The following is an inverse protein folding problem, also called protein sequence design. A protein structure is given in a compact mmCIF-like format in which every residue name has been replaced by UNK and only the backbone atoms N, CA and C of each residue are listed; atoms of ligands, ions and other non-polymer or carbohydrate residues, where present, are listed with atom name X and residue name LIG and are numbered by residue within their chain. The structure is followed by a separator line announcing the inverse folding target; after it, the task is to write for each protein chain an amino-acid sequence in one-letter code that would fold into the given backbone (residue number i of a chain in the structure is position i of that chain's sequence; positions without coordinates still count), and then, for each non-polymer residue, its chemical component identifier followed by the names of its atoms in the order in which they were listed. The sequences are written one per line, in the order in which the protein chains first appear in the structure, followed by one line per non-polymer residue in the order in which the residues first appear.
data_IF_248481152501
#
_entry.id   IF_248481152501
#
_cell.length_a   1.000
_cell.length_b   1.000
_cell.length_c   1.000
_cell.angle_alpha   90.00
_cell.angle_beta   90.00
_cell.angle_gamma   90.00
#
_symmetry.space_group_name_H-M   'P 1'
#
loop_
_entity.id
_entity.type
_entity.pdbx_description
1 polymer ?
#
# COMPACT_ATOMS: atom_id res chain seq x y z
N UNK A 1 13.49 8.53 -1.41
CA UNK A 1 12.95 8.74 -2.56
C UNK A 1 12.77 7.01 -3.74
N UNK A 2 12.01 6.48 -4.34
CA UNK A 2 11.84 5.30 -5.05
C UNK A 2 12.05 5.75 -6.89
N UNK A 3 12.95 5.39 -6.89
CA UNK A 3 13.23 5.04 -8.76
C UNK A 3 13.05 3.93 -9.27
N UNK A 4 12.28 4.08 -10.41
CA UNK A 4 11.98 2.83 -11.06
C UNK A 4 12.19 3.19 -12.37
N UNK A 5 12.61 1.64 -13.51
CA UNK A 5 11.93 1.87 -15.01
C UNK A 5 12.18 0.45 -15.11
N UNK A 6 10.71 0.09 -15.51
CA UNK A 6 10.57 -1.57 -15.88
C UNK A 6 9.67 -1.88 -16.23
N UNK A 7 9.70 -2.59 -16.87
CA UNK A 7 8.50 -4.10 -17.70
C UNK A 7 8.36 -5.32 -16.38
N UNK A 8 7.16 -5.76 -16.55
CA UNK A 8 6.48 -6.98 -16.38
C UNK A 8 5.38 -7.00 -17.20
N UNK A 9 5.79 -8.51 -17.86
CA UNK A 9 5.23 -8.97 -18.62
C UNK A 9 4.20 -10.23 -18.20
N UNK A 10 2.65 -10.13 -18.07
CA UNK A 10 1.87 -11.18 -17.26
C UNK A 10 0.93 -11.50 -18.26
N UNK A 11 0.11 -12.63 -18.19
CA UNK A 11 -1.03 -12.89 -19.70
C UNK A 11 -1.28 -12.30 -20.13
N UNK A 12 -2.33 -11.07 -19.45
CA UNK A 12 -3.32 -10.38 -19.59
C UNK A 12 -2.64 -8.85 -19.85
N UNK A 13 -1.78 -8.36 -19.57
CA UNK A 13 -1.18 -7.26 -19.77
C UNK A 13 0.16 -7.02 -19.40
N UNK A 14 1.04 -6.44 -20.07
CA UNK A 14 2.38 -5.68 -20.05
C UNK A 14 2.45 -4.32 -19.44
N UNK A 15 2.94 -4.38 -18.10
CA UNK A 15 3.23 -3.30 -17.21
C UNK A 15 4.44 -2.67 -17.57
N UNK A 16 4.44 -1.42 -17.47
CA UNK A 16 5.44 -0.47 -18.29
C UNK A 16 5.50 0.89 -17.15
N UNK A 17 6.82 1.19 -16.08
CA UNK A 17 6.93 1.81 -15.44
C UNK A 17 8.37 2.64 -15.73
N UNK A 18 8.33 3.92 -15.83
CA UNK A 18 9.50 4.92 -15.68
C UNK A 18 8.84 6.15 -14.86
N UNK A 19 10.03 6.36 -13.71
CA UNK A 19 9.52 7.39 -12.39
C UNK A 19 10.09 7.26 -11.22
N UNK A 20 9.69 8.53 -10.82
CA UNK A 20 10.12 8.52 -9.31
C UNK A 20 8.55 8.62 -8.18
N UNK A 21 9.07 8.05 -6.99
CA UNK A 21 8.41 7.81 -5.96
C UNK A 21 8.92 8.89 -4.87
N UNK A 22 8.33 10.19 -4.27
CA UNK A 22 8.49 11.05 -3.29
C UNK A 22 7.79 11.01 -1.80
N UNK A 23 8.11 11.34 -0.87
CA UNK A 23 7.19 11.67 0.27
C UNK A 23 5.90 12.20 -0.41
N UNK A 24 4.69 11.93 0.58
CA UNK A 24 3.07 12.43 -0.01
C UNK A 24 2.39 11.14 -0.63
N UNK A 25 1.54 11.26 -1.19
CA UNK A 25 0.78 10.51 -1.50
C UNK A 25 0.45 10.32 -3.27
N UNK A 26 0.74 9.54 -3.72
CA UNK A 26 0.68 9.44 -5.15
C UNK A 26 -0.38 8.41 -5.83
N UNK A 27 -1.78 8.91 -5.83
CA UNK A 27 -2.83 8.37 -6.63
C UNK A 27 -2.29 7.99 -7.88
N UNK A 28 -3.05 6.43 -7.53
CA UNK A 28 -2.94 5.56 -9.01
C UNK A 28 -4.05 5.16 -9.75
N UNK A 29 -4.75 5.97 -10.18
CA UNK A 29 -6.26 5.12 -11.30
C UNK A 29 -5.95 4.71 -12.49
N UNK A 30 -7.36 4.14 -12.82
CA UNK A 30 -7.02 3.35 -14.12
C UNK A 30 -8.35 2.26 -13.69
N UNK A 31 -8.63 1.64 -15.16
CA UNK A 31 -9.70 0.47 -15.23
C UNK A 31 -8.91 -0.55 -14.55
N UNK A 32 -10.57 -1.31 -14.59
CA UNK A 32 -9.72 -3.00 -13.63
C UNK A 32 -9.23 -3.66 -14.42
N UNK A 33 -8.03 -4.08 -14.31
CA UNK A 33 -7.36 -4.86 -15.28
C UNK A 33 -6.37 -3.94 -15.93
N UNK A 34 -6.00 -2.89 -15.51
CA UNK A 34 -5.16 -2.07 -16.19
C UNK A 34 -3.45 -2.58 -15.88
N UNK A 35 -3.38 -3.08 -15.04
CA UNK A 35 -1.96 -3.53 -14.41
C UNK A 35 -1.80 -2.75 -12.94
N UNK A 36 -2.68 -1.73 -12.33
CA UNK A 36 -2.25 -1.01 -10.72
C UNK A 36 -1.70 -2.29 -9.90
N UNK A 37 -2.40 -3.35 -10.18
CA UNK A 37 -1.86 -4.21 -8.85
C UNK A 37 -0.92 -4.73 -9.31
N UNK A 38 -0.32 -4.74 -9.96
CA UNK A 38 0.76 -5.44 -11.13
C UNK A 38 2.18 -4.59 -10.78
N UNK A 39 1.90 -3.64 -10.28
CA UNK A 39 2.90 -2.21 -10.54
C UNK A 39 3.39 -1.82 -9.24
N UNK A 40 2.38 -1.97 -8.26
CA UNK A 40 2.76 -1.74 -6.83
C UNK A 40 3.24 -3.18 -6.89
N UNK A 41 2.75 -4.44 -6.60
CA UNK A 41 3.43 -6.14 -6.45
C UNK A 41 4.91 -5.78 -6.71
N UNK A 42 5.08 -5.00 -8.15
CA UNK A 42 6.73 -4.90 -8.09
C UNK A 42 7.23 -3.83 -7.73
N UNK A 43 6.65 -2.92 -7.28
CA UNK A 43 7.56 -2.16 -5.76
C UNK A 43 7.56 -2.96 -4.73
N UNK A 44 6.68 -3.50 -4.07
CA UNK A 44 6.45 -4.38 -2.90
C UNK A 44 7.31 -5.59 -2.91
N UNK A 45 8.05 -6.26 -4.35
CA UNK A 45 8.81 -7.17 -4.29
C UNK A 45 8.00 -8.70 -4.27
N UNK A 46 6.66 -8.79 -4.67
CA UNK A 46 5.97 -9.82 -4.43
C UNK A 46 5.80 -10.20 -6.05
N UNK A 47 6.29 -9.31 -7.13
CA UNK A 47 6.14 -9.80 -8.39
C UNK A 47 7.55 -9.28 -8.73
N UNK A 48 8.19 -10.10 -9.46
CA UNK A 48 10.02 -9.77 -10.19
C UNK A 48 9.16 -9.20 -11.53
N UNK A 49 9.99 -7.96 -12.21
CA UNK A 49 10.19 -7.21 -13.26
C UNK A 49 10.48 -8.01 -14.20
N UNK A 50 10.64 -8.06 -15.18
CA UNK A 50 10.83 -9.10 -16.81
C UNK A 50 12.28 -8.27 -16.99
N UNK A 51 12.04 -6.69 -16.87
CA UNK A 51 13.45 -6.57 -17.52
C UNK A 51 13.35 -4.90 -16.89
N UNK A 52 14.68 -4.28 -16.32
CA UNK A 52 14.87 -3.15 -15.73
C UNK A 52 15.22 -2.74 -14.19
N UNK A 53 14.70 -1.97 -13.73
CA UNK A 53 15.63 -1.85 -12.06
C UNK A 53 14.42 -1.03 -11.17
N UNK A 54 14.29 -1.29 -9.70
CA UNK A 54 14.12 -0.55 -9.13
C UNK A 54 15.12 0.09 -7.95
N UNK A 55 15.06 1.17 -7.22
CA UNK A 55 16.02 1.66 -6.61
C UNK A 55 14.94 2.30 -5.44
N UNK A 56 16.02 2.18 -4.04
CA UNK A 56 15.59 3.02 -2.68
C UNK A 56 16.29 3.65 -2.36
N UNK A 57 16.61 5.10 -2.48
CA UNK A 57 17.74 5.70 -2.24
C UNK A 57 18.73 5.03 -2.67
N UNK A 58 19.86 4.82 -1.69
CA UNK A 58 21.10 4.16 -2.39
C UNK A 58 21.40 2.51 -2.21
N UNK A 59 19.97 1.90 -2.08
CA UNK A 59 19.63 0.36 -2.41
C UNK A 59 18.96 0.05 -3.60
N UNK A 60 19.83 -1.03 -4.35
CA UNK A 60 19.44 -1.55 -5.80
C UNK A 60 18.05 -2.55 -5.06
N UNK A 61 16.97 -2.73 -5.28
CA UNK A 61 16.06 -3.65 -4.87
C UNK A 61 15.79 -4.51 -5.91
N UNK A 62 15.99 -4.09 -7.42
CA UNK A 62 16.19 -5.07 -8.51
C UNK A 62 17.11 -4.20 -9.45
N UNK A 63 17.69 -5.57 -10.06
CA UNK A 63 18.45 -4.74 -11.23
C UNK A 63 18.27 -6.39 -12.33
N UNK A 64 17.89 -6.38 -13.09
CA UNK A 64 17.27 -7.75 -14.25
C UNK A 64 18.87 -7.70 -14.57
N UNK A 65 19.69 -6.90 -15.35
CA UNK A 65 20.98 -6.77 -16.09
C UNK A 65 21.95 -7.62 -14.64
N UNK A 66 21.92 -6.64 -13.92
CA UNK A 66 23.05 -7.54 -12.51
C UNK A 66 22.28 -8.88 -12.00
N UNK A 67 21.12 -9.25 -12.31
CA UNK A 67 20.83 -10.23 -11.21
C UNK A 67 19.93 -9.96 -10.25
N UNK A 68 20.10 -8.51 -9.75
CA UNK A 68 19.72 -8.36 -8.29
C UNK A 68 18.27 -7.98 -7.77
N UNK A 69 18.03 -9.04 -6.83
CA UNK A 69 16.46 -9.04 -6.50
C UNK A 69 16.25 -9.03 -4.98
N UNK A 70 15.65 -8.12 -4.51
CA UNK A 70 15.51 -7.92 -3.24
C UNK A 70 14.22 -8.44 -2.82
N UNK A 71 13.77 -9.25 -1.58
CA UNK A 71 12.67 -10.31 -1.80
C UNK A 71 11.91 -9.04 -1.00
N UNK A 72 10.43 -9.21 -0.69
CA UNK A 72 9.27 -8.05 -0.15
C UNK A 72 9.46 -8.46 1.09
N UNK A 73 10.41 -9.41 1.87
CA UNK A 73 10.24 -9.51 3.44
C UNK A 73 11.74 -8.51 3.69
N UNK A 74 12.12 -8.03 2.90
CA UNK A 74 13.54 -7.39 2.96
C UNK A 74 13.71 -5.49 2.65
N UNK A 75 12.27 -5.50 2.07
CA UNK A 75 12.14 -4.50 1.67
C UNK A 75 11.81 -3.27 2.13
N UNK A 76 11.46 -3.38 3.49
CA UNK A 76 10.53 -2.93 4.44
C UNK A 76 9.24 -1.77 4.07
N UNK A 77 8.38 -2.43 2.90
CA UNK A 77 7.84 -1.78 2.49
C UNK A 77 6.39 -2.22 3.56
N UNK A 78 5.09 -1.32 3.47
CA UNK A 78 3.54 -1.33 4.18
C UNK A 78 2.89 -1.82 2.79
N UNK A 79 2.17 -3.35 2.90
CA UNK A 79 1.76 -3.60 1.60
C UNK A 79 0.49 -3.80 2.03
N UNK A 80 -1.01 -3.24 1.76
CA UNK A 80 -2.26 -3.28 1.58
C UNK A 80 -2.84 -4.15 0.42
N UNK A 81 -3.08 -5.63 0.04
CA UNK A 81 -3.33 -5.97 -1.24
C UNK A 81 -4.79 -5.49 -0.93
N UNK A 82 -5.90 -6.11 -2.05
CA UNK A 82 -6.79 -5.94 -2.58
C UNK A 82 -7.31 -6.70 -1.80
N UNK A 83 -9.05 -6.73 -1.16
CA UNK A 83 -9.18 -7.85 -0.30
C UNK A 83 -9.03 -7.96 1.32
N UNK A 84 -9.46 -8.26 1.97
CA UNK A 84 -9.68 -8.33 3.75
C UNK A 84 -8.65 -9.33 3.88
N UNK A 85 -7.32 -9.30 3.73
CA UNK A 85 -6.27 -10.03 4.17
C UNK A 85 -5.49 -9.81 6.12
N UNK A 86 -6.51 -10.13 6.88
CA UNK A 86 -5.72 -10.34 8.25
C UNK A 86 -5.40 -12.33 8.71
N UNK A 87 -4.87 -11.82 10.12
CA UNK A 87 -4.69 -12.96 10.19
C UNK A 87 -5.74 -13.92 11.16
N UNK A 88 -6.84 -15.00 11.02
CA UNK A 88 -8.00 -14.59 11.46
C UNK A 88 -8.14 -15.02 12.57
N UNK A 89 -7.04 -15.84 13.12
CA UNK A 89 -6.58 -16.64 14.43
C UNK A 89 -6.13 -15.27 15.46
N UNK A 90 -5.70 -14.57 15.23
CA UNK A 90 -4.83 -13.78 15.62
C UNK A 90 -5.69 -12.11 16.13
N UNK A 91 -5.39 -11.69 17.70
CA UNK A 91 -6.21 -10.88 17.77
C UNK A 91 -6.22 -9.50 16.97
N UNK A 92 -6.65 -8.62 17.14
CA UNK A 92 -6.90 -7.37 16.31
C UNK A 92 -5.29 -6.67 16.52
N UNK A 93 -4.93 -6.63 18.23
CA UNK A 93 -3.78 -5.82 18.50
C UNK A 93 -2.43 -6.64 17.46
N UNK A 94 -2.60 -8.46 17.87
CA UNK A 94 -1.51 -9.18 17.27
C UNK A 94 -1.47 -9.18 15.63
N UNK A 95 -2.46 -8.56 14.79
CA UNK A 95 -2.31 -8.59 13.95
C UNK A 95 -1.73 -6.95 13.46
N UNK A 96 -1.79 -6.17 14.03
CA UNK A 96 -1.32 -5.13 14.06
C UNK A 96 0.55 -5.09 14.36
N UNK A 97 0.27 -5.52 15.19
CA UNK A 97 1.92 -5.44 15.86
C UNK A 97 2.76 -6.92 15.40
N UNK A 98 2.42 -7.62 14.11
CA UNK A 98 3.07 -8.42 13.58
C UNK A 98 4.81 -8.35 13.34
N UNK A 99 4.92 -7.46 12.75
CA UNK A 99 6.12 -6.69 11.75
C UNK A 99 7.17 -6.99 13.14
N UNK A 100 6.45 -6.78 14.24
CA UNK A 100 7.55 -6.31 15.69
C UNK A 100 8.30 -5.02 15.52
N UNK A 101 7.93 -4.28 14.19
CA UNK A 101 8.80 -2.79 13.83
C UNK A 101 8.29 -1.65 14.83
N UNK A 102 7.10 -1.50 15.50
CA UNK A 102 6.71 -0.20 15.98
C UNK A 102 6.63 -0.69 17.82
N UNK A 103 5.87 0.88 18.09
CA UNK A 103 6.28 0.43 19.55
C UNK A 103 4.65 0.78 20.35
N UNK A 104 4.78 -0.02 21.40
CA UNK A 104 3.31 -0.17 22.18
C UNK A 104 2.49 1.21 21.57
N UNK A 105 3.13 2.44 21.75
CA UNK A 105 2.22 3.54 21.39
C UNK A 105 2.09 4.09 20.44
N UNK A 106 2.75 3.75 19.08
CA UNK A 106 2.10 3.34 17.85
C UNK A 106 0.77 2.47 17.77
N UNK A 107 1.02 1.46 18.22
CA UNK A 107 -0.41 0.50 18.18
C UNK A 107 -1.18 1.29 19.18
N UNK A 108 -1.21 1.92 20.22
CA UNK A 108 -2.70 2.53 20.63
C UNK A 108 -3.01 3.85 19.95
N UNK A 109 -2.29 4.26 19.35
CA UNK A 109 -2.43 5.21 18.39
C UNK A 109 -3.23 5.17 17.13
N UNK A 110 -2.68 3.43 16.38
CA UNK A 110 -3.26 3.01 15.66
C UNK A 110 -4.51 2.25 15.95
N UNK A 111 -4.63 2.05 16.79
CA UNK A 111 -6.34 0.74 17.36
C UNK A 111 -6.92 2.26 17.70
N UNK A 112 -6.65 3.49 18.19
CA UNK A 112 -7.45 4.98 18.23
C UNK A 112 -7.97 5.06 17.18
N UNK A 113 -6.96 5.78 16.26
CA UNK A 113 -7.15 6.18 14.99
C UNK A 113 -8.19 5.91 14.06
N UNK A 114 -8.06 4.48 14.02
CA UNK A 114 -8.89 3.04 12.85
C UNK A 114 -10.37 2.66 13.92
N UNK A 115 -10.40 3.29 15.05
CA UNK A 115 -11.71 3.09 15.54
C UNK A 115 -12.01 1.20 15.87
N UNK A 116 -10.58 1.23 16.39
CA UNK A 116 -10.47 -0.39 16.90
C UNK A 116 -10.22 -0.88 18.47
N UNK A 117 -10.09 0.06 18.96
CA UNK A 117 -9.75 -0.13 20.60
C UNK A 117 -10.72 -0.70 21.64
N UNK A 118 -11.92 -1.05 20.68
CA UNK A 118 -12.62 -2.05 21.63
C UNK A 118 -12.66 -3.35 21.21
N UNK A 119 -11.77 -3.68 19.88
CA UNK A 119 -12.12 -4.98 19.63
C UNK A 119 -10.18 -5.52 19.40
N UNK A 120 -9.37 -4.91 20.20
CA UNK A 120 -8.26 -5.07 20.88
C UNK A 120 -7.81 -6.68 20.78
N UNK A 121 -8.87 -6.80 21.74
CA UNK A 121 -8.54 -8.54 22.40
C UNK A 121 -9.16 -9.51 21.20
N UNK A 122 -10.23 -9.07 20.31
CA UNK A 122 -11.08 -9.62 19.65
C UNK A 122 -10.23 -10.41 18.17
N UNK A 123 -10.66 -11.82 17.84
CA UNK A 123 -9.57 -12.82 17.07
C UNK A 123 -10.32 -11.33 15.58
N UNK A 124 -9.28 -11.47 14.74
CA UNK A 124 -9.77 -10.52 13.93
C UNK A 124 -10.75 -11.04 12.70
N UNK A 125 -11.07 -12.89 12.67
CA UNK A 125 -11.71 -13.45 12.01
C UNK A 125 -13.42 -13.21 12.30
N UNK A 126 -13.20 -12.74 13.74
CA UNK A 126 -14.95 -12.36 13.90
C UNK A 126 -15.37 -11.21 13.53
N UNK A 127 -14.79 -10.44 12.85
CA UNK A 127 -15.02 -8.92 12.32
C UNK A 127 -15.77 -8.88 11.22
N UNK A 128 -16.28 -7.57 11.07
CA UNK A 128 -16.91 -7.33 10.01
C UNK A 128 -15.95 -7.08 8.81
N UNK A 129 -15.91 -7.10 7.48
CA UNK A 129 -15.19 -6.67 6.50
C UNK A 129 -14.30 -5.39 6.28
N UNK A 130 -15.44 -4.49 6.78
CA UNK A 130 -14.63 -3.27 6.98
C UNK A 130 -13.71 -3.35 8.66
N UNK A 131 -13.69 -3.58 9.54
CA UNK A 131 -13.09 -3.71 10.34
C UNK A 131 -11.77 -4.44 10.14
N UNK A 132 -11.85 -5.87 9.32
CA UNK A 132 -10.73 -6.50 8.77
C UNK A 132 -9.52 -5.75 7.64
N UNK A 133 -10.85 -4.62 7.71
CA UNK A 133 -9.49 -3.59 6.47
C UNK A 133 -9.16 -2.94 6.81
N UNK A 134 -9.82 -2.30 8.22
CA UNK A 134 -8.62 -1.63 9.04
C UNK A 134 -7.56 -2.12 9.44
N UNK A 135 -7.87 -3.23 10.09
CA UNK A 135 -6.83 -3.91 10.75
C UNK A 135 -5.24 -4.19 9.96
N UNK A 136 -5.89 -4.39 8.45
CA UNK A 136 -4.76 -4.86 7.55
C UNK A 136 -4.16 -3.24 7.33
N UNK A 137 -5.13 -2.19 7.41
CA UNK A 137 -4.21 -0.87 7.18
C UNK A 137 -3.05 -0.93 8.63
N UNK A 138 -3.56 -0.76 9.63
CA UNK A 138 -2.99 -0.84 10.89
C UNK A 138 -1.89 -1.93 10.65
N UNK A 139 -1.89 -2.87 10.20
CA UNK A 139 -0.63 -3.93 10.07
C UNK A 139 0.30 -3.02 9.08
N UNK A 140 0.10 -2.59 7.99
CA UNK A 140 0.93 -2.15 6.85
C UNK A 140 1.31 -1.17 7.53
N UNK A 141 0.66 -0.03 8.13
CA UNK A 141 1.64 1.33 8.77
C UNK A 141 2.67 0.74 10.24
N UNK A 142 1.86 -0.03 11.22
CA UNK A 142 3.05 -0.41 12.17
C UNK A 142 4.13 -1.39 11.72
N UNK A 143 4.11 -1.26 10.56
CA UNK A 143 5.64 -1.95 10.12
C UNK A 143 6.84 -0.65 9.94
N UNK A 144 6.80 0.73 10.31
CA UNK A 144 7.20 1.49 10.24
C UNK A 144 7.83 1.46 8.47
N UNK A 145 7.22 1.38 7.44
CA UNK A 145 7.59 1.22 5.99
C UNK A 145 8.52 2.41 5.41
N UNK A 146 9.33 1.76 4.67
CA UNK A 146 10.25 3.16 3.66
C UNK A 146 8.92 3.91 2.82
N UNK A 147 8.07 2.87 2.41
CA UNK A 147 6.78 3.21 1.54
C UNK A 147 5.34 2.23 1.87
N UNK A 148 4.40 3.08 1.66
CA UNK A 148 3.29 2.70 1.95
C UNK A 148 2.46 2.18 0.65
N UNK A 149 1.77 0.73 0.38
CA UNK A 149 1.64 0.45 -1.01
C UNK A 149 -0.21 -0.11 -0.67
N UNK A 150 -1.35 0.78 -1.21
CA UNK A 150 -2.29 0.48 -0.36
C UNK A 150 -3.27 0.31 -1.66
N UNK A 151 -3.61 -0.98 -2.28
CA UNK A 151 -4.80 -1.52 -2.99
C UNK A 151 -5.92 -1.50 -2.69
N UNK A 152 -7.10 -0.33 -3.28
CA UNK A 152 -7.97 -0.33 -2.84
C UNK A 152 -8.51 -0.12 -1.26
N UNK A 153 -7.55 0.83 -0.46
CA UNK A 153 -7.80 0.49 0.61
C UNK A 153 -9.44 0.88 1.63
N UNK A 154 -10.13 1.86 1.04
CA UNK A 154 -11.61 1.56 1.70
C UNK A 154 -12.36 1.27 0.76
N UNK A 155 -12.49 0.24 -0.23
CA UNK A 155 -13.34 -0.08 -0.72
C UNK A 155 -14.69 -1.45 -0.22
N UNK A 156 -14.19 -2.07 1.22
CA UNK A 156 -15.25 -2.55 1.88
C UNK A 156 -15.99 -1.84 3.27
N UNK A 157 -15.49 -0.71 3.01
CA UNK A 157 -16.01 0.30 3.61
C UNK A 157 -17.31 1.03 3.35
N UNK A 158 -18.32 1.39 4.31
CA UNK A 158 -19.34 2.24 4.34
C UNK A 158 -19.35 3.90 4.04
N UNK A 159 -20.18 4.56 3.29
CA UNK A 159 -19.87 6.34 2.90
C UNK A 159 -19.54 6.94 4.33
N UNK A 160 -20.11 6.80 5.17
CA UNK A 160 -20.01 7.61 6.50
C UNK A 160 -18.50 7.28 6.79
N UNK A 161 -18.07 5.60 7.30
CA UNK A 161 -17.04 5.51 8.10
C UNK A 161 -15.78 5.34 7.01
N UNK A 162 -16.06 5.55 5.67
CA UNK A 162 -15.02 6.00 4.58
C UNK A 162 -14.27 6.92 4.61
N UNK A 163 -15.23 8.74 4.62
CA UNK A 163 -14.86 9.46 4.99
C UNK A 163 -14.04 10.32 6.38
N UNK A 164 -14.17 9.21 7.48
CA UNK A 164 -13.33 9.46 8.78
C UNK A 164 -12.02 8.54 8.49
N UNK A 165 -12.44 7.26 8.16
CA UNK A 165 -10.93 6.42 7.88
C UNK A 165 -9.81 7.10 6.97
N UNK A 166 -10.83 8.18 5.70
CA UNK A 166 -9.99 8.36 5.04
C UNK A 166 -9.34 9.24 5.36
N UNK A 167 -9.46 10.46 6.06
CA UNK A 167 -9.12 11.90 6.59
C UNK A 167 -7.87 11.07 7.89
N UNK A 168 -8.52 10.26 8.82
CA UNK A 168 -7.16 9.76 9.70
C UNK A 168 -6.16 9.03 8.87
N UNK A 169 -6.17 8.37 7.94
CA UNK A 169 -5.26 7.64 7.09
C UNK A 169 -4.61 8.81 5.94
N UNK A 170 -4.86 9.54 5.90
CA UNK A 170 -4.35 11.09 5.43
C UNK A 170 -3.40 11.81 6.47
N UNK A 171 -3.77 11.44 7.40
CA UNK A 171 -3.85 12.57 8.47
C UNK A 171 -1.83 11.78 9.09
N UNK A 172 -2.02 10.50 9.09
CA UNK A 172 -1.36 9.90 9.99
C UNK A 172 0.00 9.74 8.14
N UNK A 173 -0.47 9.35 7.11
CA UNK A 173 0.84 9.80 5.99
C UNK A 173 1.57 10.56 6.19
N UNK A 174 0.63 11.44 5.93
CA UNK A 174 1.19 13.20 5.95
C UNK A 174 2.34 13.37 7.82
N UNK A 175 1.17 13.27 8.91
CA UNK A 175 2.43 13.13 9.86
C UNK A 175 3.65 12.25 10.33
N UNK A 176 3.71 10.80 9.64
CA UNK A 176 4.78 10.27 9.51
C UNK A 176 5.71 10.64 8.10
N UNK A 177 5.63 11.05 7.32
CA UNK A 177 6.08 11.85 5.99
C UNK A 177 6.60 10.09 5.13
N UNK A 178 5.57 9.26 5.22
CA UNK A 178 5.56 7.69 4.24
C UNK A 178 5.29 8.21 3.03
N UNK A 179 6.34 8.50 1.95
CA UNK A 179 5.95 7.65 0.87
C UNK A 179 4.68 6.85 0.74
N UNK A 180 3.57 7.76 -0.45
CA UNK A 180 2.77 6.36 -0.12
C UNK A 180 2.04 6.24 -1.44
N UNK A 181 1.49 5.30 -2.12
CA UNK A 181 1.08 4.96 -3.20
C UNK A 181 -0.47 4.15 -2.93
N UNK A 182 -1.42 5.03 -3.85
CA UNK A 182 -2.68 4.69 -2.78
C UNK A 182 -3.48 4.35 -4.20
N UNK A 183 -3.99 3.16 -4.98
CA UNK A 183 -4.85 2.46 -5.41
C UNK A 183 -6.05 2.50 -5.56
N UNK A 184 -6.66 3.60 -6.47
CA UNK A 184 -8.29 3.42 -6.64
C UNK A 184 -8.55 3.71 -8.04
N UNK A 185 -9.92 2.79 -7.61
CA UNK A 185 -10.64 3.73 -9.05
C UNK A 185 -12.12 4.47 -9.09
N UNK A 186 -12.08 5.08 -7.99
CA UNK A 186 -12.67 5.94 -7.46
C UNK A 186 -12.21 7.39 -7.72
N UNK A 187 -12.50 8.35 -8.48
CA UNK A 187 -12.28 9.75 -9.17
C UNK A 187 -12.44 10.81 -7.62
N UNK A 188 -13.04 10.90 -7.32
CA UNK A 188 -14.03 11.50 -5.87
C UNK A 188 -12.57 11.24 -4.43
N UNK A 189 -12.33 9.98 -4.06
CA UNK A 189 -11.55 9.63 -3.41
C UNK A 189 -9.71 10.05 -4.09
N UNK A 190 -9.54 9.97 -5.11
CA UNK A 190 -8.61 10.34 -6.11
C UNK A 190 -8.19 11.98 -5.68
N UNK A 191 -8.95 12.52 -6.13
CA UNK A 191 -9.08 13.87 -5.80
C UNK A 191 -8.87 14.75 -4.27
N UNK A 192 -9.86 14.05 -3.60
CA UNK A 192 -9.40 14.04 -2.10
C UNK A 192 -8.22 13.63 -1.17
N UNK A 193 -7.45 13.39 -1.68
CA UNK A 193 -6.37 12.20 -1.00
C UNK A 193 -4.88 12.68 -1.41
N UNK A 194 -5.31 12.63 -3.23
CA UNK A 194 -3.63 12.99 -3.98
C UNK A 194 -2.71 14.19 -4.06
N UNK A 195 -1.45 14.39 -3.41
CA UNK A 195 -0.70 14.84 -4.16
C UNK A 195 -0.26 14.88 -5.22
N UNK A 196 -0.12 13.81 -5.69
CA UNK A 196 0.02 13.88 -7.62
C UNK A 196 -0.88 12.27 -7.66
N UNK A 197 -1.29 13.15 -8.90
CA UNK A 197 -2.32 11.97 -10.01
C UNK A 197 -1.43 10.85 -10.90
N UNK A 198 -1.38 9.59 -10.97
CA UNK A 198 -0.98 8.45 -12.00
C UNK A 198 -1.94 8.28 -12.26
N UNK A 199 -2.00 7.85 -13.89
CA UNK A 199 -3.12 6.97 -14.63
C UNK A 199 -2.33 5.87 -15.32
N UNK A 200 -3.42 4.52 -14.84
CA UNK A 200 -2.70 3.01 -15.69
C UNK A 200 -3.48 3.13 -16.89
N UNK A 201 -3.34 2.72 -17.78
CA UNK A 201 -3.97 2.38 -19.05
C UNK A 201 -3.17 1.33 -19.79
N UNK A 202 -3.63 0.20 -20.16
CA UNK A 202 -2.85 -0.23 -21.14
C UNK A 202 -2.20 -1.12 -20.32
N UNK A 203 -1.32 -0.98 -18.99
CA UNK A 203 -0.15 -1.59 -18.50
C UNK A 203 0.92 -0.15 -18.71
N UNK A 204 0.27 0.49 -19.11
CA UNK A 204 1.49 2.35 -19.03
C UNK A 204 0.88 3.07 -17.72
N UNK A 205 1.80 3.11 -17.14
CA UNK A 205 1.76 4.22 -15.88
C UNK A 205 2.42 5.45 -16.49
N UNK A 206 1.17 6.39 -16.21
CA UNK A 206 1.67 7.65 -17.59
C UNK A 206 1.66 8.94 -15.93
N UNK A 207 2.90 9.15 -15.80
CA UNK A 207 3.04 9.89 -14.97
C UNK A 207 3.17 11.92 -15.46
N UNK A 208 2.01 12.61 -15.09
CA UNK A 208 2.11 14.24 -15.43
C UNK A 208 3.25 14.67 -14.89
N UNK A 209 3.26 15.66 -16.11
CA UNK A 209 4.94 16.61 -15.68
C UNK A 209 4.39 17.58 -15.03
#
# INVERSE_FOLDING_TARGET
MITFSFTVARPSVTVKADGALSSGITVLTGQSGSGKSTFIKCIAGLVKPTTGSIQCDDTTWVDRDKKIWVPAQDRQVGYMPQGNIVFPHLSVENNITYSKRGTPDMCDTLLQRLGLEKYRKTKAGSLSGGEQQRVALGRALYSKPTILLLDEPLSALDWNLRKQVREDLVSIIREWDVPCVWVTHDESEAESVGDRHWICENGIITIPK
#
